data_IF_656752307418
#
_entry.id   IF_656752307418
#
_cell.length_a   1.000
_cell.length_b   1.000
_cell.length_c   1.000
_cell.angle_alpha   90.00
_cell.angle_beta   90.00
_cell.angle_gamma   90.00
#
_symmetry.space_group_name_H-M   'P 1'
#
loop_
_entity.id
_entity.type
_entity.pdbx_description
1 polymer ?
#
# COMPACT_ATOMS: atom_id res chain seq x y z
N UNK A 1 44.76 25.19 -17.28
CA UNK A 1 44.60 23.73 -17.08
C UNK A 1 44.32 23.32 -15.98
N UNK A 2 42.67 23.12 -15.53
CA UNK A 2 42.33 23.51 -14.87
C UNK A 2 41.38 21.70 -14.62
N UNK A 3 41.92 20.81 -14.09
CA UNK A 3 41.20 19.91 -13.93
C UNK A 3 39.80 19.78 -13.39
N UNK A 4 38.85 19.47 -13.57
CA UNK A 4 37.50 19.37 -12.75
C UNK A 4 37.34 18.02 -12.69
N UNK A 5 37.21 17.32 -11.54
CA UNK A 5 36.68 16.36 -10.93
C UNK A 5 35.19 15.48 -11.26
N UNK A 6 35.00 14.19 -12.18
CA UNK A 6 34.52 13.58 -12.41
C UNK A 6 33.37 13.46 -10.97
N UNK A 7 32.60 13.65 -10.48
CA UNK A 7 31.59 13.42 -9.76
C UNK A 7 30.46 12.09 -10.26
N UNK A 8 31.20 10.95 -10.31
CA UNK A 8 29.73 9.85 -10.25
C UNK A 8 29.12 9.86 -9.39
N UNK A 9 27.84 10.31 -9.56
CA UNK A 9 26.49 10.70 -8.64
C UNK A 9 25.62 9.44 -8.87
N UNK A 10 25.57 8.01 -9.03
CA UNK A 10 24.62 6.91 -9.56
C UNK A 10 23.77 7.20 -8.56
N UNK A 11 22.60 8.44 -7.92
CA UNK A 11 21.73 8.16 -7.23
C UNK A 11 20.43 7.33 -7.98
N UNK A 12 20.56 6.13 -8.06
CA UNK A 12 19.51 5.37 -8.78
C UNK A 12 18.31 5.51 -7.53
N UNK A 13 17.67 6.87 -7.51
CA UNK A 13 16.68 6.53 -5.95
C UNK A 13 15.05 6.24 -6.61
N UNK A 14 15.01 5.25 -6.56
CA UNK A 14 13.77 4.10 -6.95
C UNK A 14 12.38 5.06 -6.25
N UNK A 15 11.66 5.63 -6.35
CA UNK A 15 10.51 6.59 -6.12
C UNK A 15 10.03 4.98 -4.62
N UNK A 16 10.02 5.92 -3.57
CA UNK A 16 9.37 4.89 -2.50
C UNK A 16 7.88 5.36 -2.78
N UNK A 17 7.23 4.60 -2.63
CA UNK A 17 6.06 4.44 -3.46
C UNK A 17 5.04 4.93 -2.43
N UNK A 18 3.76 5.32 -2.70
CA UNK A 18 2.89 6.50 -2.32
C UNK A 18 2.32 5.86 -0.39
N UNK A 19 2.40 4.51 -0.75
CA UNK A 19 2.82 4.07 0.93
C UNK A 19 3.39 4.65 1.88
N UNK A 20 4.76 5.14 1.62
CA UNK A 20 5.81 6.20 2.24
C UNK A 20 5.01 7.61 2.77
N UNK A 21 4.35 7.84 1.64
CA UNK A 21 3.58 9.46 1.46
C UNK A 21 2.56 9.46 2.66
N UNK A 22 1.62 7.99 2.52
CA UNK A 22 0.24 8.77 3.56
C UNK A 22 1.09 8.16 4.82
N UNK A 23 1.80 7.33 5.00
CA UNK A 23 2.52 7.51 6.45
C UNK A 23 3.13 8.64 6.63
N UNK A 24 3.89 9.10 6.16
CA UNK A 24 4.35 10.98 6.00
C UNK A 24 3.63 11.45 6.10
N UNK A 25 2.55 11.99 5.71
CA UNK A 25 1.78 13.05 5.48
C UNK A 25 0.89 12.73 6.66
N UNK A 26 0.76 11.62 7.56
CA UNK A 26 0.02 11.74 8.73
C UNK A 26 1.10 12.17 9.78
N UNK A 27 2.19 11.69 9.97
CA UNK A 27 3.51 12.04 10.63
C UNK A 27 3.69 13.91 10.88
N UNK A 28 3.61 14.51 10.01
CA UNK A 28 3.63 15.91 9.88
C UNK A 28 2.98 16.40 10.85
N UNK A 29 1.63 15.96 10.81
CA UNK A 29 0.24 16.81 11.63
C UNK A 29 0.28 16.42 12.59
N UNK A 30 1.17 16.23 13.54
CA UNK A 30 1.33 15.60 14.86
C UNK A 30 1.10 17.19 15.78
N UNK A 31 -0.03 17.33 16.51
CA UNK A 31 -0.12 18.36 17.43
C UNK A 31 0.32 17.79 18.67
N UNK A 32 1.61 18.88 19.46
CA UNK A 32 2.56 18.83 20.83
C UNK A 32 1.41 17.78 21.28
N UNK A 33 1.99 16.54 21.55
CA UNK A 33 1.32 15.45 22.85
C UNK A 33 1.19 16.17 23.81
N UNK A 34 -0.23 16.18 24.18
CA UNK A 34 -0.63 16.31 25.36
C UNK A 34 -0.48 14.55 26.01
N UNK A 35 -0.63 14.63 26.62
CA UNK A 35 -0.32 13.07 27.76
C UNK A 35 -1.80 12.27 27.70
N UNK A 36 -1.69 11.80 26.51
CA UNK A 36 -2.73 10.94 26.51
C UNK A 36 -2.38 9.53 27.33
N UNK A 37 -3.32 9.13 28.02
CA UNK A 37 -3.10 7.96 28.72
C UNK A 37 -2.69 6.69 27.80
N UNK A 38 -1.73 6.23 28.41
CA UNK A 38 -1.17 4.90 27.55
C UNK A 38 -2.04 3.79 27.49
N UNK A 39 -3.18 3.93 28.51
CA UNK A 39 -4.24 2.15 28.66
C UNK A 39 -5.26 2.75 27.05
N UNK A 40 -5.17 3.83 26.64
CA UNK A 40 -5.84 3.66 25.62
C UNK A 40 -5.31 3.11 24.07
N UNK A 41 -4.52 3.21 24.07
CA UNK A 41 -3.50 2.53 23.20
C UNK A 41 -3.44 1.15 23.20
N UNK A 42 -3.01 0.59 24.02
CA UNK A 42 -3.05 -1.31 24.00
C UNK A 42 -4.86 -1.77 24.26
N UNK A 43 -5.47 -1.06 24.41
CA UNK A 43 -6.77 -1.79 23.80
C UNK A 43 -7.20 -1.86 22.13
N UNK A 44 -6.59 -1.18 21.45
CA UNK A 44 -6.70 -1.33 19.55
C UNK A 44 -5.66 -2.24 19.06
N UNK A 45 -4.96 -2.87 19.83
CA UNK A 45 -4.06 -4.12 19.40
C UNK A 45 -4.50 -5.63 19.28
N UNK A 46 -5.44 -6.13 20.32
CA UNK A 46 -6.10 -7.00 20.63
C UNK A 46 -6.80 -7.42 19.51
N UNK A 47 -7.66 -7.08 18.78
CA UNK A 47 -7.74 -7.96 17.58
C UNK A 47 -6.98 -7.71 15.97
N UNK A 48 -5.86 -8.09 16.52
CA UNK A 48 -4.85 -7.70 15.20
C UNK A 48 -5.59 -9.21 14.16
N UNK A 49 -6.00 -9.16 13.32
CA UNK A 49 -6.54 -10.23 12.48
C UNK A 49 -5.40 -10.89 11.82
N UNK A 50 -5.78 -12.12 11.13
CA UNK A 50 -4.30 -12.39 10.57
C UNK A 50 -3.61 -11.35 9.80
N UNK A 51 -2.75 -10.86 9.17
CA UNK A 51 -1.92 -10.22 8.26
C UNK A 51 -2.56 -10.87 6.87
N UNK A 52 -2.86 -9.61 5.91
CA UNK A 52 -3.57 -10.11 4.72
C UNK A 52 -3.16 -8.96 3.52
N UNK A 53 -2.84 -9.60 2.86
CA UNK A 53 -2.55 -8.73 1.59
C UNK A 53 -3.43 -8.87 0.27
N UNK A 54 -4.58 -7.77 -0.15
CA UNK A 54 -5.28 -7.98 -1.25
C UNK A 54 -4.62 -7.65 -2.42
N UNK A 55 -3.86 -8.17 -3.64
CA UNK A 55 -3.15 -8.34 -4.91
C UNK A 55 -4.51 -8.32 -5.97
N UNK A 56 -4.23 -6.78 -6.96
CA UNK A 56 -4.67 -6.76 -7.62
C UNK A 56 -3.49 -6.66 -8.91
N UNK A 57 -3.98 -6.82 -10.24
CA UNK A 57 -3.31 -7.32 -11.95
C UNK A 57 -2.01 -7.49 -11.20
N UNK A 58 -1.78 -8.07 -10.24
CA UNK A 58 0.03 -8.86 -10.02
C UNK A 58 0.46 -9.83 -11.35
N UNK A 59 1.23 -9.15 -11.59
CA UNK A 59 2.50 -10.05 -12.94
C UNK A 59 2.38 -11.82 -11.87
N UNK A 60 2.66 -12.62 -12.86
CA UNK A 60 3.17 -14.17 -12.39
C UNK A 60 4.15 -14.16 -11.56
N UNK A 61 5.43 -12.94 -11.59
CA UNK A 61 6.43 -12.86 -10.87
C UNK A 61 6.59 -12.44 -9.53
N UNK A 62 5.70 -11.54 -9.64
CA UNK A 62 5.36 -10.74 -8.58
C UNK A 62 4.56 -11.16 -7.29
N UNK A 63 3.69 -11.72 -7.68
CA UNK A 63 2.80 -12.88 -7.12
C UNK A 63 3.63 -13.91 -6.89
N UNK A 64 4.19 -14.55 -7.44
CA UNK A 64 5.76 -15.53 -6.84
C UNK A 64 6.39 -15.03 -5.69
N UNK A 65 7.12 -14.09 -5.95
CA UNK A 65 7.82 -13.72 -4.74
C UNK A 65 6.82 -12.89 -3.33
N UNK A 66 5.68 -12.87 -3.85
CA UNK A 66 5.06 -12.16 -2.85
C UNK A 66 4.36 -13.71 -1.78
N UNK A 67 4.09 -14.60 -2.61
CA UNK A 67 3.67 -15.97 -1.90
C UNK A 67 4.79 -16.12 -1.39
N UNK A 68 6.14 -16.28 -1.64
CA UNK A 68 7.23 -16.74 -1.29
C UNK A 68 8.07 -16.14 0.12
N UNK A 69 7.11 -14.43 0.51
CA UNK A 69 7.63 -14.19 1.28
C UNK A 69 6.14 -13.87 2.33
N UNK A 70 5.46 -14.72 1.88
CA UNK A 70 4.33 -15.28 2.82
C UNK A 70 4.22 -15.53 4.24
N UNK A 71 5.02 -16.81 4.32
CA UNK A 71 5.17 -17.37 5.69
C UNK A 71 6.18 -16.80 6.50
N UNK A 72 6.87 -15.40 6.29
CA UNK A 72 7.32 -14.78 7.07
C UNK A 72 7.17 -14.12 7.78
N UNK A 73 5.65 -13.67 7.40
CA UNK A 73 4.91 -12.73 8.31
C UNK A 73 3.81 -13.22 8.31
N UNK A 74 3.43 -14.55 8.25
CA UNK A 74 2.22 -15.14 8.61
C UNK A 74 0.77 -14.34 7.76
N UNK A 75 1.49 -14.12 6.79
CA UNK A 75 0.36 -13.14 5.91
C UNK A 75 -0.52 -14.35 4.86
N UNK A 76 -1.57 -14.14 4.45
CA UNK A 76 -2.04 -14.69 3.20
C UNK A 76 -2.33 -13.29 2.36
N UNK A 77 -2.06 -14.09 0.90
CA UNK A 77 -2.08 -13.54 -0.47
C UNK A 77 -3.67 -13.50 -0.72
N UNK A 78 -4.05 -13.04 -1.52
CA UNK A 78 -5.59 -12.65 -1.98
C UNK A 78 -5.96 -12.12 -2.78
N UNK A 79 -6.05 -12.59 -4.41
CA UNK A 79 -5.83 -11.49 -5.21
C UNK A 79 -7.22 -11.59 -5.58
N UNK A 80 -7.69 -10.34 -5.90
CA UNK A 80 -8.94 -9.43 -6.35
C UNK A 80 -9.04 -9.73 -7.34
N UNK A 81 -10.09 -10.50 -8.07
CA UNK A 81 -10.64 -10.31 -9.03
C UNK A 81 -11.53 -9.30 -10.04
N UNK A 82 -11.56 -9.20 -10.99
CA UNK A 82 -12.38 -7.89 -11.50
C UNK A 82 -13.74 -7.50 -11.27
N UNK A 83 -14.25 -9.24 -10.94
CA UNK A 83 -15.88 -9.15 -10.37
C UNK A 83 -16.17 -8.74 -8.97
N UNK A 84 -15.00 -9.15 -7.91
CA UNK A 84 -14.74 -8.67 -7.17
C UNK A 84 -14.99 -7.36 -6.50
N UNK A 85 -14.20 -6.12 -7.70
CA UNK A 85 -13.62 -4.99 -7.63
C UNK A 85 -14.93 -4.06 -6.97
N UNK A 86 -16.31 -4.33 -7.31
CA UNK A 86 -16.94 -3.59 -6.16
C UNK A 86 -17.34 -4.15 -4.76
N UNK A 87 -17.02 -4.79 -4.71
CA UNK A 87 -16.74 -5.26 -2.89
C UNK A 87 -16.06 -4.14 -2.24
N UNK A 88 -16.33 -3.86 -0.91
CA UNK A 88 -15.86 -2.86 0.13
C UNK A 88 -14.78 -3.63 0.53
N UNK A 89 -13.65 -3.30 0.69
CA UNK A 89 -12.39 -3.35 1.25
C UNK A 89 -12.48 -4.67 2.83
N UNK A 90 -13.63 -4.21 3.94
CA UNK A 90 -14.16 -4.99 4.67
C UNK A 90 -14.71 -6.22 4.20
N UNK A 91 -15.39 -6.13 3.29
CA UNK A 91 -15.86 -7.31 2.87
C UNK A 91 -14.64 -8.43 1.73
N UNK A 92 -14.11 -7.95 1.35
CA UNK A 92 -12.70 -8.54 0.40
C UNK A 92 -11.97 -9.49 2.24
N UNK A 93 -11.52 -8.34 3.19
CA UNK A 93 -11.17 -8.78 4.12
C UNK A 93 -11.74 -9.94 5.13
N UNK A 94 -13.01 -10.65 5.17
CA UNK A 94 -14.05 -11.33 5.64
C UNK A 94 -15.15 -10.79 6.31
N UNK A 95 -14.87 -9.62 6.53
CA UNK A 95 -15.72 -8.76 7.16
C UNK A 95 -17.02 -9.05 6.95
N UNK A 96 -18.35 -8.90 7.98
CA UNK A 96 -19.47 -8.65 7.48
C UNK A 96 -19.96 -7.43 7.33
N UNK A 97 -20.02 -6.74 6.59
CA UNK A 97 -20.55 -5.77 6.37
C UNK A 97 -22.34 -5.26 5.85
N UNK A 98 -22.88 -4.67 6.26
CA UNK A 98 -24.43 -4.24 5.87
C UNK A 98 -24.25 -3.49 4.71
N UNK A 99 -23.08 -3.06 4.09
CA UNK A 99 -23.38 -2.45 2.98
C UNK A 99 -23.18 -3.58 1.55
N UNK A 100 -24.23 -2.75 0.56
CA UNK A 100 -24.40 -3.76 -0.37
C UNK A 100 -23.44 -3.19 -1.35
N UNK A 101 -22.75 -4.91 -2.07
CA UNK A 101 -21.57 -4.50 -2.96
C UNK A 101 -22.23 -3.52 -4.06
N UNK A 102 -21.45 -2.81 -4.78
CA UNK A 102 -21.71 -2.22 -6.20
C UNK A 102 -21.39 -3.33 -6.81
N UNK A 103 -22.28 -3.57 -7.87
CA UNK A 103 -21.96 -4.08 -9.12
C UNK A 103 -21.16 -3.33 -9.91
N UNK A 104 -19.95 -3.59 -9.49
CA UNK A 104 -18.75 -2.56 -10.32
C UNK A 104 -17.84 -4.40 -10.88
N UNK A 105 -17.79 -4.39 -12.71
CA UNK A 105 -16.76 -5.32 -12.82
C UNK A 105 -15.83 -4.62 -13.40
N UNK A 106 -14.50 -4.26 -12.86
CA UNK A 106 -13.51 -3.74 -13.84
C UNK A 106 -13.02 -4.51 -14.81
N UNK A 107 -12.54 -4.01 -15.84
CA UNK A 107 -11.44 -4.42 -16.87
C UNK A 107 -10.30 -5.01 -16.05
N UNK A 108 -9.77 -6.47 -16.64
CA UNK A 108 -8.47 -7.17 -15.83
C UNK A 108 -7.42 -5.77 -15.70
N UNK A 109 -7.01 -4.79 -16.78
CA UNK A 109 -6.23 -3.80 -16.71
C UNK A 109 -7.00 -2.65 -16.58
N UNK A 110 -7.87 -2.08 -15.76
CA UNK A 110 -8.52 -1.09 -15.84
C UNK A 110 -7.28 0.10 -14.82
N UNK A 111 -6.57 -0.59 -14.08
CA UNK A 111 -5.82 -0.30 -12.86
C UNK A 111 -4.39 -0.63 -12.91
N UNK A 112 -3.24 0.13 -12.71
CA UNK A 112 -1.82 -1.04 -12.51
C UNK A 112 -2.43 -1.81 -11.37
N UNK A 113 -1.08 -2.61 -11.17
CA UNK A 113 -0.90 -3.31 -10.42
C UNK A 113 -0.97 -2.76 -8.55
N UNK A 114 -1.85 -3.54 -7.67
CA UNK A 114 -1.83 -2.62 -6.54
C UNK A 114 -1.67 -4.19 -5.66
N UNK A 115 -1.12 -3.52 -4.84
CA UNK A 115 -1.35 -4.38 -3.12
C UNK A 115 -1.85 -3.21 -1.92
N UNK A 116 -2.61 -3.70 -1.35
CA UNK A 116 -3.12 -2.97 -0.16
C UNK A 116 -2.66 -4.34 0.91
N UNK A 117 -2.83 -3.69 1.84
CA UNK A 117 -2.13 -4.51 2.87
C UNK A 117 -2.99 -4.54 4.98
N UNK A 118 -3.25 -5.20 5.21
CA UNK A 118 -4.80 -5.40 6.07
C UNK A 118 -3.73 -6.28 7.05
N UNK A 119 -4.12 -5.19 8.91
CA UNK A 119 -3.54 -6.06 9.88
C UNK A 119 -2.03 -6.10 10.52
N UNK A 120 -1.56 -5.99 9.39
CA UNK A 120 0.16 -5.65 9.38
C UNK A 120 0.18 -4.46 10.68
N UNK A 121 1.18 -5.10 11.09
CA UNK A 121 2.14 -3.94 11.97
C UNK A 121 3.02 -2.97 11.16
N UNK A 122 3.35 -1.85 11.90
CA UNK A 122 3.89 -0.66 11.16
C UNK A 122 5.96 -1.36 10.80
N UNK A 123 6.32 -1.74 11.39
CA UNK A 123 7.66 -2.67 11.26
C UNK A 123 7.65 -3.48 10.13
N UNK A 124 6.40 -4.32 10.30
CA UNK A 124 6.42 -5.59 9.44
C UNK A 124 6.23 -4.79 8.25
N UNK A 125 5.17 -4.29 7.99
CA UNK A 125 4.94 -2.95 6.66
C UNK A 125 6.20 -2.61 5.78
N UNK A 126 7.00 -1.84 6.67
CA UNK A 126 8.60 -1.59 6.22
C UNK A 126 9.08 -2.89 5.74
N UNK A 127 9.33 -3.27 6.66
CA UNK A 127 10.25 -4.93 6.83
C UNK A 127 9.69 -5.11 5.14
N UNK A 128 8.39 -6.12 4.42
CA UNK A 128 7.31 -6.51 3.94
C UNK A 128 8.47 -5.65 2.07
N UNK A 129 8.05 -4.13 2.33
CA UNK A 129 8.31 -2.84 1.50
C UNK A 129 9.84 -3.17 0.72
N UNK A 130 11.09 -2.84 2.16
CA UNK A 130 12.11 -3.72 1.82
C UNK A 130 12.53 -4.61 1.75
N UNK A 131 11.83 -5.68 1.66
CA UNK A 131 11.88 -6.91 0.70
C UNK A 131 12.03 -7.23 -0.80
N UNK A 132 10.55 -6.22 -1.07
CA UNK A 132 9.90 -6.50 -2.10
C UNK A 132 10.91 -5.21 -3.34
N UNK A 133 11.32 -4.09 -2.58
CA UNK A 133 12.24 -3.63 -3.20
C UNK A 133 13.73 -4.62 -3.41
N UNK A 134 14.27 -5.55 -2.45
CA UNK A 134 15.56 -6.13 -2.67
C UNK A 134 14.82 -7.11 -3.66
N UNK A 135 13.86 -7.66 -3.88
CA UNK A 135 13.56 -8.46 -4.60
C UNK A 135 12.46 -7.98 -6.60
N UNK A 136 12.94 -6.66 -6.23
CA UNK A 136 12.77 -6.09 -7.88
C UNK A 136 11.17 -5.92 -7.70
N UNK A 137 10.61 -6.21 -6.85
CA UNK A 137 8.97 -6.37 -7.06
C UNK A 137 8.41 -5.04 -7.27
N UNK A 138 8.15 -4.89 -8.87
CA UNK A 138 7.32 -3.92 -8.99
C UNK A 138 6.01 -3.57 -9.03
N UNK A 139 5.61 -2.82 -7.98
CA UNK A 139 3.90 -2.69 -7.73
C UNK A 139 3.46 -0.79 -7.65
N UNK A 140 3.32 -0.46 -8.28
CA UNK A 140 2.99 1.01 -8.54
C UNK A 140 2.16 1.54 -6.85
N UNK A 141 1.07 1.32 -7.22
CA UNK A 141 -0.11 1.13 -6.14
C UNK A 141 0.05 0.43 -4.29
N UNK A 142 0.50 1.10 -4.00
CA UNK A 142 0.38 0.21 -2.42
C UNK A 142 -0.10 1.27 -1.42
N UNK A 143 -0.86 0.43 -0.65
CA UNK A 143 -1.70 1.35 0.51
C UNK A 143 -2.01 0.29 1.21
N UNK A 144 -1.95 0.75 2.70
CA UNK A 144 -2.13 0.53 4.37
C UNK A 144 -4.11 0.47 4.69
N UNK A 145 -4.72 -0.74 4.78
CA UNK A 145 -6.44 0.09 5.37
C UNK A 145 -6.12 0.16 6.79
N UNK A 146 -6.86 1.26 6.42
CA UNK A 146 -7.22 2.30 7.59
C UNK A 146 -8.89 2.24 8.05
N UNK A 147 -9.08 2.58 9.18
CA UNK A 147 -10.27 2.82 9.46
C UNK A 147 -11.28 3.43 8.52
N UNK A 148 -10.50 4.38 7.87
CA UNK A 148 -11.42 5.78 6.94
C UNK A 148 -11.61 4.53 5.63
N UNK A 149 -10.63 3.74 4.87
CA UNK A 149 -10.49 3.25 3.88
C UNK A 149 -11.06 1.88 3.53
N UNK A 150 -11.45 1.22 4.59
CA UNK A 150 -12.16 0.02 5.24
C UNK A 150 -13.49 -0.06 4.03
N UNK A 151 -14.09 0.75 4.38
CA UNK A 151 -15.71 1.07 3.96
C UNK A 151 -15.58 1.25 2.71
N UNK A 152 -14.33 2.02 1.97
CA UNK A 152 -14.93 2.02 0.48
C UNK A 152 -15.03 1.05 -0.20
N UNK A 153 -15.49 1.16 -1.76
CA UNK A 153 -15.24 -0.01 -2.53
C UNK A 153 -14.08 -0.31 -3.12
N UNK A 154 -13.63 -1.42 -3.48
CA UNK A 154 -12.39 -1.20 -3.89
C UNK A 154 -11.89 -0.94 -5.57
N UNK A 155 -12.65 -0.50 -5.96
CA UNK A 155 -12.25 -0.31 -7.28
C UNK A 155 -12.50 1.38 -7.15
N UNK A 156 -12.75 1.71 -6.02
CA UNK A 156 -12.89 3.43 -5.50
C UNK A 156 -11.45 3.81 -5.27
N UNK A 157 -10.88 2.71 -4.05
CA UNK A 157 -10.06 3.07 -3.87
C UNK A 157 -8.59 2.58 -4.73
N UNK A 158 -8.69 1.75 -6.22
CA UNK A 158 -7.65 1.84 -6.89
C UNK A 158 -7.53 2.90 -7.50
N UNK A 159 -9.09 3.32 -7.98
CA UNK A 159 -9.14 4.71 -8.78
C UNK A 159 -8.26 6.14 -8.10
N UNK A 160 -8.73 6.16 -6.31
CA UNK A 160 -8.20 7.05 -5.39
C UNK A 160 -6.17 6.78 -5.60
N UNK A 161 -5.69 5.67 -5.98
CA UNK A 161 -4.51 5.23 -5.23
C UNK A 161 -3.85 5.69 -6.40
N UNK A 162 -4.34 5.54 -8.05
CA UNK A 162 -3.70 6.18 -9.48
C UNK A 162 -3.72 7.65 -9.50
N UNK A 163 -5.08 8.10 -8.96
CA UNK A 163 -4.90 9.49 -9.12
C UNK A 163 -3.89 10.10 -8.23
N UNK A 164 -3.40 9.97 -6.80
CA UNK A 164 -2.42 10.12 -6.13
C UNK A 164 -1.30 9.56 -6.12
N UNK A 165 -0.81 8.46 -7.35
CA UNK A 165 0.28 8.08 -7.85
C UNK A 165 0.82 8.62 -9.32
N UNK A 166 -0.24 9.59 -9.76
CA UNK A 166 -0.17 10.69 -10.49
C UNK A 166 -0.12 11.80 -10.70
N UNK A 167 -0.21 12.06 -9.98
CA UNK A 167 0.23 13.59 -8.79
C UNK A 167 1.42 13.39 -8.04
N UNK A 168 1.99 12.42 -8.03
CA UNK A 168 3.64 12.75 -7.09
C UNK A 168 4.41 12.52 -8.07
N UNK A 169 4.08 11.55 -9.17
CA UNK A 169 5.04 11.52 -10.40
C UNK A 169 5.00 12.89 -11.09
N UNK A 170 3.75 13.59 -11.23
CA UNK A 170 3.85 14.90 -11.78
C UNK A 170 4.88 15.97 -10.67
N UNK A 171 4.63 15.64 -9.61
CA UNK A 171 5.30 16.76 -8.93
C UNK A 171 6.76 16.40 -8.88
N UNK A 172 7.03 15.09 -8.81
CA UNK A 172 8.19 14.48 -9.07
C UNK A 172 9.47 15.22 -10.36
N UNK A 173 8.71 15.24 -11.41
CA UNK A 173 9.17 15.28 -12.69
C UNK A 173 9.33 16.77 -12.57
N UNK A 174 8.45 17.93 -12.42
CA UNK A 174 8.51 19.33 -11.72
C UNK A 174 10.01 19.94 -11.14
N UNK A 175 9.91 19.12 -10.16
CA UNK A 175 11.20 19.42 -8.92
C UNK A 175 12.65 19.01 -9.33
N UNK A 176 11.93 18.12 -10.92
CA UNK A 176 13.48 17.85 -11.62
C UNK A 176 14.16 18.95 -12.61
N UNK A 177 13.12 19.40 -13.24
CA UNK A 177 13.16 20.55 -14.27
C UNK A 177 13.94 22.12 -13.75
#
# INVERSE_FOLDING_TARGET
MICQPFFFASDFLFPQSVVYYFIMKFRRHRPPRKRYDMKAHIARNQNAGIPLALGWNLSAADRGILEGMAPAFGMKLLLVSPADAGKTVAQLLGEVETKTARTLVLEPNAYPSALVLANFKDKDVDTLLDLMKQAQVNIPLKAVVTPTNKSWVFGDLLAHLQEEHAAFTAAKETARA
#
